data_IF_863761163462
#
_entry.id   IF_863761163462
#
_cell.length_a   1.000
_cell.length_b   1.000
_cell.length_c   1.000
_cell.angle_alpha   90.00
_cell.angle_beta   90.00
_cell.angle_gamma   90.00
#
_symmetry.space_group_name_H-M   'P 1'
#
loop_
_entity.id
_entity.type
_entity.pdbx_description
1 polymer ?
#
# COMPACT_ATOMS: atom_id res chain seq x y z
N UNK A 1 13.14 19.60 9.37
CA UNK A 1 13.93 18.97 7.92
C UNK A 1 13.70 17.64 7.77
N UNK A 2 12.16 17.39 7.63
CA UNK A 2 11.61 16.33 7.61
C UNK A 2 12.06 15.60 6.42
N UNK A 3 12.84 15.21 5.14
CA UNK A 3 13.43 14.67 4.61
C UNK A 3 12.34 13.51 4.07
N UNK A 4 11.87 13.77 2.63
CA UNK A 4 11.22 12.72 2.19
C UNK A 4 11.92 11.32 1.61
N UNK A 5 12.21 10.66 2.75
CA UNK A 5 12.88 9.62 2.49
C UNK A 5 11.39 8.85 1.52
N UNK A 6 11.98 8.08 0.93
CA UNK A 6 11.14 7.01 -0.42
C UNK A 6 11.25 5.54 0.81
N UNK A 7 9.90 5.93 1.41
CA UNK A 7 9.53 4.80 2.33
C UNK A 7 9.22 3.77 1.69
N UNK A 8 9.67 2.84 1.71
CA UNK A 8 9.88 1.47 0.94
C UNK A 8 8.72 0.90 1.65
N UNK A 9 8.27 -0.52 0.63
CA UNK A 9 6.61 -1.10 0.78
C UNK A 9 6.65 -1.43 2.31
N UNK A 10 7.64 -2.19 2.30
CA UNK A 10 7.93 -2.92 4.03
C UNK A 10 7.80 -2.30 5.08
N UNK A 11 7.71 -0.65 5.19
CA UNK A 11 7.74 0.29 6.37
C UNK A 11 5.82 0.00 6.46
N UNK A 12 4.90 -0.17 5.97
CA UNK A 12 3.57 -0.31 5.92
C UNK A 12 3.26 -1.45 5.68
N UNK A 13 3.57 -2.18 4.54
CA UNK A 13 3.12 -3.96 4.79
C UNK A 13 3.84 -5.04 5.58
N UNK A 14 4.57 -4.33 6.15
CA UNK A 14 5.98 -5.09 6.95
C UNK A 14 6.76 -5.65 5.98
N UNK A 15 7.48 -6.75 6.37
CA UNK A 15 9.00 -7.38 6.19
C UNK A 15 8.65 -8.70 5.27
N UNK A 16 7.67 -9.10 5.67
CA UNK A 16 7.02 -10.03 5.02
C UNK A 16 5.80 -9.58 4.11
N UNK A 17 5.18 -8.38 3.85
CA UNK A 17 4.13 -8.11 3.37
C UNK A 17 2.53 -8.67 3.69
N UNK A 18 2.88 -9.32 4.97
CA UNK A 18 1.44 -8.97 5.66
C UNK A 18 0.13 -8.09 5.83
N UNK A 19 1.03 -6.51 5.60
CA UNK A 19 0.26 -5.62 6.26
C UNK A 19 0.65 -5.50 7.66
N UNK A 20 -0.71 -4.33 8.34
CA UNK A 20 -1.08 -4.53 9.77
C UNK A 20 -1.53 -3.12 9.73
N UNK A 21 -2.04 -2.90 11.21
CA UNK A 21 -2.44 -1.47 11.85
C UNK A 21 -1.26 -1.01 11.98
N UNK A 22 -1.34 0.82 12.24
CA UNK A 22 -0.32 1.53 12.12
C UNK A 22 -0.75 2.57 12.73
N UNK A 23 -0.18 3.18 14.13
CA UNK A 23 -0.97 4.84 14.32
C UNK A 23 -0.04 5.86 13.75
N UNK A 24 -0.82 6.64 12.63
CA UNK A 24 -0.12 7.47 12.49
C UNK A 24 -0.10 9.11 13.12
N UNK A 25 -0.28 9.07 14.35
CA UNK A 25 -0.46 10.46 15.38
C UNK A 25 -1.10 9.52 16.42
N UNK A 26 -1.84 10.75 16.79
CA UNK A 26 -3.07 10.62 18.36
C UNK A 26 -4.32 10.24 17.66
N UNK A 27 -4.65 10.47 16.34
CA UNK A 27 -6.51 10.18 16.09
C UNK A 27 -6.40 9.61 14.94
N UNK A 28 -4.91 8.98 14.37
CA UNK A 28 -4.54 8.25 13.14
C UNK A 28 -4.65 6.82 13.09
N UNK A 29 -5.35 5.54 12.53
CA UNK A 29 -5.03 4.61 12.47
C UNK A 29 -5.47 4.79 10.85
N UNK A 30 -3.55 4.30 10.32
CA UNK A 30 -4.18 3.11 9.09
C UNK A 30 -4.48 1.77 8.91
N UNK A 31 -4.58 1.16 8.28
CA UNK A 31 -4.63 -0.50 7.97
C UNK A 31 -4.17 -0.70 6.82
N UNK A 32 -2.72 -0.78 7.12
CA UNK A 32 -2.34 -1.40 5.55
C UNK A 32 -2.65 -2.65 4.99
N UNK A 33 -3.04 -2.85 3.85
CA UNK A 33 -3.73 -4.00 3.24
C UNK A 33 -2.34 -5.31 3.19
N UNK A 34 -2.50 -6.56 2.77
CA UNK A 34 -1.81 -7.65 2.73
C UNK A 34 -1.21 -7.59 1.05
N UNK A 35 -0.18 -7.77 0.95
CA UNK A 35 0.49 -7.72 -0.29
C UNK A 35 1.43 -8.66 -1.36
N UNK A 36 0.80 -9.70 -0.33
CA UNK A 36 1.54 -11.02 -1.33
C UNK A 36 0.98 -11.27 -2.12
N UNK A 37 1.78 -11.95 -3.13
CA UNK A 37 0.92 -12.58 -4.66
C UNK A 37 -0.44 -13.44 -4.09
N UNK A 38 0.10 -14.30 -3.18
CA UNK A 38 -1.63 -15.64 -3.37
C UNK A 38 -2.19 -14.77 -2.28
N UNK A 39 -2.64 -13.88 -1.88
CA UNK A 39 -3.66 -13.24 -1.51
C UNK A 39 -3.98 -11.78 -2.94
N UNK A 40 -3.33 -11.59 -3.49
CA UNK A 40 -4.01 -10.19 -4.30
C UNK A 40 -4.23 -10.79 -5.51
N UNK A 41 -3.96 -12.04 -5.83
CA UNK A 41 -4.23 -12.70 -7.29
C UNK A 41 -5.77 -12.92 -7.86
N UNK A 42 -6.58 -13.02 -6.78
CA UNK A 42 -8.02 -12.84 -6.92
C UNK A 42 -8.58 -11.49 -7.66
N UNK A 43 -8.00 -10.42 -7.34
CA UNK A 43 -8.56 -9.09 -7.89
C UNK A 43 -7.11 -8.67 -8.48
N UNK A 44 -6.05 -9.14 -8.60
CA UNK A 44 -5.01 -8.53 -9.31
C UNK A 44 -4.19 -9.44 -9.91
N UNK A 45 -4.35 -8.76 -11.47
CA UNK A 45 -2.81 -9.35 -12.44
C UNK A 45 -2.19 -8.70 -12.26
N UNK A 46 -1.15 -8.49 -13.40
CA UNK A 46 0.41 -8.01 -13.20
C UNK A 46 -0.23 -6.39 -13.71
N UNK A 47 -0.76 -6.56 -14.74
CA UNK A 47 -1.02 -4.39 -15.32
C UNK A 47 -2.11 -3.74 -14.14
N UNK A 48 -2.57 -4.95 -13.29
CA UNK A 48 -3.56 -3.50 -11.82
C UNK A 48 -2.58 -3.68 -11.30
N UNK A 49 -1.97 -4.64 -10.62
CA UNK A 49 -0.76 -4.57 -9.81
C UNK A 49 0.32 -3.40 -10.05
N UNK A 50 0.58 -3.23 -11.58
CA UNK A 50 1.70 -1.79 -12.23
C UNK A 50 0.79 -0.81 -11.64
N UNK A 51 -0.28 -0.59 -11.91
CA UNK A 51 -1.44 0.52 -11.91
C UNK A 51 -0.82 1.31 -10.69
N UNK A 52 -1.28 0.11 -9.54
CA UNK A 52 -1.70 0.13 -7.92
C UNK A 52 -0.50 1.07 -7.79
N UNK A 53 1.06 0.41 -8.02
CA UNK A 53 2.25 0.65 -7.66
C UNK A 53 2.56 2.26 -7.98
N UNK A 54 2.44 2.57 -9.67
CA UNK A 54 2.87 3.39 -10.15
C UNK A 54 1.94 4.74 -10.63
N UNK A 55 0.36 4.69 -10.47
CA UNK A 55 -0.25 5.30 -10.75
C UNK A 55 -1.29 5.25 -9.03
N UNK A 56 -1.28 4.47 -8.22
CA UNK A 56 -2.05 4.67 -7.09
C UNK A 56 -3.61 4.53 -7.51
N UNK A 57 -3.72 3.30 -8.24
CA UNK A 57 -4.93 3.10 -9.08
C UNK A 57 -5.40 1.93 -8.47
N UNK A 58 -6.37 1.82 -7.88
CA UNK A 58 -7.01 0.18 -7.35
C UNK A 58 -7.52 -0.66 -8.80
N UNK A 59 -7.56 -2.10 -8.62
CA UNK A 59 -8.53 -2.83 -9.90
C UNK A 59 -9.65 -2.28 -10.07
N UNK A 60 -10.28 -1.85 -9.65
CA UNK A 60 -12.04 -0.86 -9.87
C UNK A 60 -11.46 -0.01 -10.46
N UNK A 61 -10.57 0.50 -10.94
CA UNK A 61 -10.11 2.00 -11.17
C UNK A 61 -10.14 3.06 -10.48
N UNK A 62 -10.80 3.26 -9.22
CA UNK A 62 -10.17 4.31 -7.87
C UNK A 62 -9.04 4.21 -7.23
N UNK A 63 -9.05 5.21 -7.08
CA UNK A 63 -7.27 5.84 -6.47
C UNK A 63 -7.46 5.39 -5.25
N UNK A 64 -6.03 4.65 -4.28
CA UNK A 64 -5.63 5.06 -3.39
C UNK A 64 -5.66 5.90 -2.79
N UNK A 65 -5.82 5.82 -1.16
CA UNK A 65 -5.96 6.58 -0.60
C UNK A 65 -4.20 7.33 -0.52
N UNK A 66 -4.36 8.86 -0.15
CA UNK A 66 -3.07 9.24 0.25
C UNK A 66 -1.95 9.05 1.27
N UNK A 67 -2.12 8.18 1.80
CA UNK A 67 -1.84 7.52 2.92
C UNK A 67 -0.49 6.36 2.35
N UNK A 68 -1.05 5.82 1.02
CA UNK A 68 -0.31 4.85 0.35
C UNK A 68 0.71 5.18 -0.49
N UNK A 69 1.74 5.64 -0.58
CA UNK A 69 2.78 6.31 -1.83
C UNK A 69 2.57 5.35 -3.26
N UNK A 70 3.01 6.56 -4.48
CA UNK A 70 3.28 5.76 -5.16
C UNK A 70 4.81 5.66 -5.76
#
# INVERSE_FOLDING_TARGET
>A
MMGSGQLACASCHGTDGRGGVHRMGMNQVMDAKHIRWAVLQGEFDLEKFRLAVVKGQDPDGTQLKSDMPR
#
